data_IF_754346791986
#
_entry.id   IF_754346791986
#
_cell.length_a   1.000
_cell.length_b   1.000
_cell.length_c   1.000
_cell.angle_alpha   90.00
_cell.angle_beta   90.00
_cell.angle_gamma   90.00
#
_symmetry.space_group_name_H-M   'P 1'
#
loop_
_entity.id
_entity.type
_entity.pdbx_description
1 polymer ?
#
# COMPACT_ATOMS: atom_id res chain seq x y z
N UNK A 1 0.03 -6.56 15.18
CA UNK A 1 0.82 -6.01 14.60
C UNK A 1 0.75 -4.30 14.10
N UNK A 2 1.12 -3.37 13.58
CA UNK A 2 1.28 -2.13 13.23
C UNK A 2 0.47 -1.20 12.09
N UNK A 3 -0.20 -0.39 12.00
CA UNK A 3 0.19 0.60 10.58
C UNK A 3 0.12 1.54 10.97
N UNK A 4 0.45 2.69 10.26
CA UNK A 4 0.69 3.78 10.09
C UNK A 4 0.34 5.17 9.32
N UNK A 5 -0.92 5.24 9.60
CA UNK A 5 -1.62 6.65 8.81
C UNK A 5 -0.83 7.73 8.87
N UNK A 6 0.02 8.66 8.18
CA UNK A 6 -0.21 10.36 7.87
C UNK A 6 -0.87 10.95 7.87
N UNK A 7 -1.31 12.21 8.10
CA UNK A 7 -1.57 13.24 7.42
C UNK A 7 -1.03 14.63 7.71
N UNK A 8 -0.60 15.09 6.71
CA UNK A 8 0.40 15.96 6.58
C UNK A 8 0.25 17.50 6.13
N UNK A 9 0.19 18.46 7.12
CA UNK A 9 -0.29 19.70 6.55
C UNK A 9 0.84 20.65 6.80
N UNK A 10 2.08 20.49 6.55
CA UNK A 10 2.85 21.82 6.41
C UNK A 10 3.22 23.17 5.98
N UNK A 11 3.52 24.13 6.49
CA UNK A 11 3.48 25.56 6.05
C UNK A 11 4.83 26.29 5.79
N UNK A 12 6.21 24.55 5.69
CA UNK A 12 7.24 24.40 5.69
C UNK A 12 8.08 23.57 4.67
N UNK A 13 8.56 23.33 4.13
CA UNK A 13 9.59 22.35 3.87
C UNK A 13 9.39 21.18 4.96
N UNK A 14 8.79 19.62 4.71
CA UNK A 14 9.04 18.92 5.62
C UNK A 14 9.83 17.27 4.88
N UNK A 15 10.84 16.96 5.05
CA UNK A 15 11.52 15.77 4.26
C UNK A 15 10.40 14.91 4.55
N UNK A 16 9.09 14.79 4.01
CA UNK A 16 8.76 13.41 3.57
C UNK A 16 8.99 12.64 2.95
N UNK A 17 10.20 12.33 2.44
CA UNK A 17 11.02 10.99 1.68
C UNK A 17 11.34 10.32 3.21
N UNK A 18 11.70 11.20 4.28
CA UNK A 18 12.44 10.17 5.05
C UNK A 18 10.95 9.96 6.04
N UNK A 19 10.03 10.35 6.26
CA UNK A 19 8.93 9.48 6.93
C UNK A 19 8.52 8.37 6.16
N UNK A 20 8.05 8.73 4.92
CA UNK A 20 7.01 7.75 3.91
C UNK A 20 7.51 6.45 4.50
N UNK A 21 8.80 6.11 4.40
CA UNK A 21 8.63 4.46 4.90
C UNK A 21 8.26 3.71 5.75
N UNK A 22 7.65 4.74 6.69
CA UNK A 22 6.79 3.86 7.53
C UNK A 22 5.70 3.57 7.45
N UNK A 23 4.71 4.31 6.49
CA UNK A 23 3.33 4.24 6.49
C UNK A 23 3.50 3.13 5.07
N UNK A 24 4.59 3.47 4.28
CA UNK A 24 4.43 2.55 3.21
C UNK A 24 4.84 0.87 3.53
N UNK A 25 6.21 1.14 4.81
CA UNK A 25 6.18 -0.44 5.61
C UNK A 25 5.28 -1.19 6.11
N UNK A 26 4.15 -0.68 6.67
CA UNK A 26 3.53 -0.88 7.50
C UNK A 26 2.21 -1.00 6.66
N UNK A 27 1.72 -0.82 5.93
CA UNK A 27 0.60 -0.73 4.91
C UNK A 27 -0.45 0.43 5.57
N UNK A 28 -0.08 1.43 5.48
CA UNK A 28 -0.84 3.12 6.03
C UNK A 28 -1.12 3.59 4.83
N UNK A 29 -0.98 4.95 4.90
CA UNK A 29 -1.36 5.80 3.50
C UNK A 29 -0.89 6.88 4.03
N UNK A 30 -0.37 7.87 3.41
CA UNK A 30 -0.03 9.29 3.34
C UNK A 30 -0.46 10.59 2.89
N UNK A 31 -1.36 11.17 3.25
CA UNK A 31 -2.34 12.26 2.69
C UNK A 31 -1.50 13.88 3.37
N UNK A 32 -0.62 14.37 2.40
CA UNK A 32 -0.12 15.65 2.26
C UNK A 32 -1.20 16.64 1.53
N UNK A 33 -1.21 17.82 2.72
CA UNK A 33 -1.83 18.96 2.61
C UNK A 33 -0.62 20.56 2.83
N UNK A 34 -0.06 20.40 1.37
CA UNK A 34 0.70 21.72 1.23
C UNK A 34 0.26 23.13 1.05
N UNK A 35 0.68 24.28 2.43
CA UNK A 35 0.34 25.57 2.96
C UNK A 35 -1.23 25.51 3.44
N UNK A 36 -1.50 24.40 4.52
CA UNK A 36 -3.00 24.54 5.08
C UNK A 36 -3.51 25.37 5.19
N UNK A 37 -4.82 25.64 4.46
CA UNK A 37 -5.39 26.76 5.14
C UNK A 37 -6.88 26.20 5.57
N UNK A 38 -7.59 26.70 6.52
CA UNK A 38 -9.04 25.94 7.07
C UNK A 38 -10.31 25.91 5.85
N UNK A 39 -9.71 27.91 5.32
CA UNK A 39 -11.14 27.92 4.12
C UNK A 39 -10.68 27.34 3.07
N UNK A 40 -9.64 26.85 2.54
CA UNK A 40 -9.61 25.87 1.31
C UNK A 40 -9.28 24.35 1.62
N UNK A 41 -8.52 23.95 2.35
CA UNK A 41 -8.16 22.24 2.53
C UNK A 41 -9.02 22.06 3.53
N UNK A 42 -9.47 23.10 4.59
CA UNK A 42 -10.57 22.41 5.74
C UNK A 42 -11.36 21.30 5.59
N UNK A 43 -12.24 21.39 4.65
CA UNK A 43 -13.50 20.44 4.03
C UNK A 43 -12.57 19.05 3.50
N UNK A 44 -11.93 19.30 2.58
CA UNK A 44 -11.11 17.77 2.05
C UNK A 44 -10.32 17.47 3.35
N UNK A 45 -9.88 17.69 4.39
CA UNK A 45 -8.90 17.00 5.35
C UNK A 45 -9.91 16.55 6.01
N UNK A 46 -11.51 17.58 6.74
CA UNK A 46 -12.23 16.71 7.05
C UNK A 46 -13.14 15.16 6.51
N UNK A 47 -13.20 15.28 5.51
CA UNK A 47 -14.15 14.12 4.95
C UNK A 47 -12.75 13.10 4.52
N UNK A 48 -11.40 13.57 4.43
CA UNK A 48 -10.69 12.17 4.14
C UNK A 48 -10.36 11.64 5.89
N UNK A 49 -10.14 12.07 6.85
CA UNK A 49 -10.15 11.80 7.88
C UNK A 49 -11.50 11.16 8.42
N UNK A 50 -12.30 11.35 8.41
CA UNK A 50 -13.41 11.25 8.75
C UNK A 50 -13.99 9.84 8.29
N UNK A 51 -13.30 9.45 6.67
CA UNK A 51 -13.59 8.37 6.00
C UNK A 51 -12.39 6.91 6.12
N UNK A 52 -11.19 7.65 6.47
CA UNK A 52 -10.08 6.73 7.02
C UNK A 52 -10.39 6.41 8.68
N UNK A 53 -11.32 7.00 9.39
CA UNK A 53 -12.02 6.35 10.33
C UNK A 53 -13.25 5.88 10.42
N UNK A 54 -13.49 5.58 9.33
CA UNK A 54 -15.08 5.35 9.33
C UNK A 54 -15.11 3.67 8.70
N UNK A 55 -13.83 3.81 7.86
CA UNK A 55 -13.69 2.75 6.78
C UNK A 55 -13.85 1.51 6.95
N UNK A 56 -14.15 0.47 6.34
CA UNK A 56 -14.12 -0.90 6.35
C UNK A 56 -12.46 -1.61 6.95
N UNK A 57 -11.80 -1.93 8.03
CA UNK A 57 -10.49 -2.40 8.19
C UNK A 57 -10.25 -3.72 8.51
N UNK A 58 -9.75 -4.44 7.73
CA UNK A 58 -8.99 -5.50 7.79
C UNK A 58 -7.46 -5.85 8.90
N UNK A 59 -7.46 -6.13 9.98
CA UNK A 59 -6.42 -6.51 10.62
C UNK A 59 -5.62 -7.39 11.22
N UNK A 60 -4.13 -7.32 10.83
CA UNK A 60 -3.38 -8.66 11.06
C UNK A 60 -3.73 -9.52 9.56
N UNK A 61 -3.73 -8.91 8.35
CA UNK A 61 -3.34 -9.44 7.31
C UNK A 61 -2.40 -9.77 6.70
N UNK A 62 -2.38 -10.82 6.04
CA UNK A 62 -1.84 -11.63 5.24
C UNK A 62 -2.01 -11.81 3.80
N UNK A 63 -1.32 -11.44 2.98
CA UNK A 63 -1.59 -11.41 1.18
C UNK A 63 -0.50 -12.55 0.44
N UNK A 64 -0.87 -13.52 -0.16
CA UNK A 64 -0.12 -14.57 -0.51
C UNK A 64 -0.85 -14.71 -2.59
N UNK A 65 0.21 -14.28 -3.12
CA UNK A 65 -0.24 -13.69 -4.63
C UNK A 65 0.73 -15.64 -5.26
N UNK A 66 -0.24 -16.56 -6.08
CA UNK A 66 0.14 -17.40 -6.38
C UNK A 66 -0.33 -17.70 -8.17
N UNK A 67 0.92 -17.81 -9.00
CA UNK A 67 0.62 -17.75 -10.66
C UNK A 67 0.80 -19.26 -10.82
N UNK A 68 -0.23 -19.34 -12.01
CA UNK A 68 0.15 -20.68 -13.07
C UNK A 68 1.49 -21.13 -13.00
N UNK A 69 1.70 -22.34 -13.79
CA UNK A 69 3.24 -22.97 -13.86
C UNK A 69 3.59 -22.29 -14.82
N UNK A 70 5.02 -21.77 -15.07
CA UNK A 70 5.76 -21.64 -16.09
C UNK A 70 5.16 -19.83 -15.89
N UNK A 71 4.90 -18.86 -14.90
CA UNK A 71 5.42 -17.92 -14.69
C UNK A 71 5.71 -17.46 -13.08
N UNK A 72 6.57 -16.40 -13.04
CA UNK A 72 7.09 -15.89 -11.62
C UNK A 72 6.24 -14.57 -11.22
N UNK A 73 6.31 -14.41 -9.89
CA UNK A 73 6.57 -13.11 -9.42
C UNK A 73 7.82 -12.40 -8.97
N UNK A 74 8.29 -11.31 -10.20
CA UNK A 74 9.21 -10.94 -8.97
C UNK A 74 9.93 -9.79 -8.89
N UNK A 75 8.48 -8.97 -8.48
CA UNK A 75 8.47 -7.59 -8.24
C UNK A 75 6.63 -7.19 -7.74
N UNK A 76 6.79 -7.03 -6.03
CA UNK A 76 5.74 -6.34 -5.44
C UNK A 76 5.67 -4.63 -5.57
N UNK A 77 4.42 -4.32 -5.67
CA UNK A 77 4.43 -2.77 -5.64
C UNK A 77 3.21 -2.40 -4.40
N UNK A 78 3.46 -1.46 -3.41
CA UNK A 78 2.52 -1.11 -3.37
C UNK A 78 2.97 -0.58 -1.44
N UNK A 79 1.93 -0.49 -0.93
CA UNK A 79 2.43 -0.39 0.40
C UNK A 79 1.86 -1.70 1.25
N UNK A 80 3.38 -2.48 1.41
CA UNK A 80 3.03 -3.63 2.04
C UNK A 80 4.93 -4.24 2.45
N UNK A 81 4.57 -4.75 3.41
CA UNK A 81 6.34 -5.13 3.80
C UNK A 81 6.07 -6.77 3.64
N UNK A 82 7.01 -7.44 3.07
CA UNK A 82 7.74 -9.03 2.08
C UNK A 82 8.48 -9.25 3.25
N UNK A 83 7.96 -10.49 3.19
CA UNK A 83 8.23 -11.49 4.86
C UNK A 83 8.77 -12.89 4.21
N UNK A 84 9.86 -12.96 3.75
CA UNK A 84 10.41 -14.52 2.53
C UNK A 84 10.39 -13.95 1.18
N UNK A 85 10.36 -14.80 0.40
CA UNK A 85 9.81 -14.76 -1.00
C UNK A 85 8.56 -14.25 -1.67
N UNK A 86 7.32 -14.85 -1.00
CA UNK A 86 5.84 -14.62 -1.26
C UNK A 86 4.87 -14.36 -0.32
N UNK A 87 5.35 -14.20 0.46
CA UNK A 87 4.77 -13.34 2.12
C UNK A 87 4.32 -11.88 1.94
N UNK A 88 3.36 -11.42 1.79
CA UNK A 88 3.17 -9.79 2.01
C UNK A 88 2.50 -9.72 3.12
N UNK A 89 2.85 -8.91 3.99
CA UNK A 89 2.52 -8.60 5.56
C UNK A 89 1.31 -7.28 5.16
N UNK A 90 0.57 -7.19 5.79
CA UNK A 90 -0.33 -5.97 5.49
C UNK A 90 -1.02 -6.06 6.57
N UNK A 91 -0.31 -5.15 7.82
CA UNK A 91 -1.03 -5.01 9.13
C UNK A 91 -2.07 -4.63 9.49
N UNK A 92 -2.57 -3.59 8.34
CA UNK A 92 -3.95 -2.84 8.39
C UNK A 92 -4.69 -2.89 6.70
N UNK A 93 -5.25 -4.06 6.53
CA UNK A 93 -5.95 -3.86 5.32
C UNK A 93 -7.55 -2.88 4.77
N UNK A 94 -7.55 -2.32 3.72
CA UNK A 94 -8.62 -1.49 3.63
C UNK A 94 -8.74 -1.41 2.17
N UNK A 95 -10.38 -0.97 2.06
CA UNK A 95 -10.79 -0.79 0.35
C UNK A 95 -10.03 -0.04 -0.58
N UNK A 96 -9.48 0.96 -0.12
CA UNK A 96 -8.60 2.01 -1.15
C UNK A 96 -7.44 1.67 -1.55
N UNK A 97 -6.70 0.44 -0.81
CA UNK A 97 -5.12 0.28 -1.23
C UNK A 97 -5.80 -0.72 -2.22
N UNK A 98 -4.49 -0.49 -3.00
CA UNK A 98 -4.15 -1.21 -4.46
C UNK A 98 -2.60 -1.37 -4.35
N UNK A 99 -2.49 -2.74 -4.68
CA UNK A 99 -1.30 -3.85 -4.56
C UNK A 99 -0.92 -4.23 -6.50
N UNK A 100 0.36 -4.09 -6.87
CA UNK A 100 0.36 -4.17 -8.06
C UNK A 100 1.63 -5.03 -7.86
N UNK A 101 1.62 -6.43 -9.23
CA UNK A 101 2.95 -7.49 -8.82
C UNK A 101 3.78 -7.11 -10.62
N UNK A 102 4.72 -7.01 -10.63
CA UNK A 102 5.48 -7.81 -11.97
C UNK A 102 5.34 -9.33 -11.85
N UNK A 103 5.36 -9.96 -13.09
CA UNK A 103 4.95 -11.20 -13.33
C UNK A 103 6.13 -11.67 -14.82
N UNK A 104 6.74 -12.54 -14.80
CA UNK A 104 7.69 -12.83 -15.96
C UNK A 104 7.73 -14.36 -16.45
N UNK A 105 8.11 -14.22 -17.16
CA UNK A 105 8.14 -16.28 -17.34
C UNK A 105 9.01 -16.57 -16.80
N UNK A 106 8.71 -18.05 -15.89
CA UNK A 106 10.08 -18.77 -15.58
C UNK A 106 10.88 -19.80 -16.68
N UNK A 107 12.21 -18.87 -16.56
CA UNK A 107 12.90 -20.14 -17.38
C UNK A 107 13.11 -21.57 -17.35
N UNK A 108 13.08 -22.55 -18.75
CA UNK A 108 13.26 -23.89 -18.64
C UNK A 108 11.88 -24.54 -18.43
N UNK A 109 10.65 -23.38 -18.24
CA UNK A 109 9.55 -24.27 -18.01
C UNK A 109 8.85 -23.83 -19.23
N UNK A 110 7.89 -24.92 -19.75
CA UNK A 110 6.30 -24.44 -20.46
C UNK A 110 5.54 -24.03 -20.27
N UNK A 111 5.53 -22.98 -20.65
CA UNK A 111 4.51 -21.86 -19.84
C UNK A 111 2.89 -22.61 -20.05
N UNK A 112 1.65 -22.64 -19.10
CA UNK A 112 0.83 -22.70 -19.18
C UNK A 112 -0.18 -21.66 -20.37
N UNK A 113 -0.68 -22.14 -21.57
CA UNK A 113 -1.47 -20.82 -22.03
C UNK A 113 -2.35 -20.08 -21.66
N UNK A 114 -3.01 -20.26 -20.16
CA UNK A 114 -3.93 -19.10 -19.77
C UNK A 114 -2.76 -18.89 -18.48
N UNK A 115 -2.32 -17.38 -18.30
CA UNK A 115 -2.23 -16.99 -17.14
C UNK A 115 -3.23 -17.20 -15.79
N UNK A 116 -3.47 -17.67 -14.89
CA UNK A 116 -3.86 -17.93 -13.43
C UNK A 116 -2.70 -17.23 -12.57
N UNK A 117 -3.68 -15.94 -11.80
CA UNK A 117 -3.28 -15.52 -10.59
C UNK A 117 -4.06 -15.50 -9.56
#
# INVERSE_FOLDING_TARGET
>A
QISVDIFMAPQQYVDLASIAPLAKLTGGDIRYYPTFHIQHSGFKFKNELTHVLTRYMGWEAVMRIRVSRGWKITKFYGHISIRGSDLLVVPCCNPDQTYAIAVDMEENTTPDPVLYV
#
